data_IF_952496669396
#
_entry.id   IF_952496669396
#
_cell.length_a   1.000
_cell.length_b   1.000
_cell.length_c   1.000
_cell.angle_alpha   90.00
_cell.angle_beta   90.00
_cell.angle_gamma   90.00
#
_symmetry.space_group_name_H-M   'P 1'
#
loop_
_entity.id
_entity.type
_entity.pdbx_description
1 polymer ?
#
# COMPACT_ATOMS: atom_id res chain seq x y z
N UNK A 1 -41.05 32.54 7.20
CA UNK A 1 -40.50 32.45 5.59
C UNK A 1 -39.29 31.72 6.48
N UNK A 2 -38.40 30.83 5.13
CA UNK A 2 -37.63 29.73 5.63
C UNK A 2 -36.35 29.86 6.05
N UNK A 3 -35.89 29.27 6.78
CA UNK A 3 -34.45 29.51 7.16
C UNK A 3 -33.15 28.57 6.32
N UNK A 4 -31.88 29.27 6.36
CA UNK A 4 -31.20 29.31 5.18
C UNK A 4 -30.58 27.69 5.41
N UNK A 5 -30.64 26.89 4.71
CA UNK A 5 -29.53 25.47 4.94
C UNK A 5 -28.19 25.84 5.20
N UNK A 6 -27.43 25.28 6.06
CA UNK A 6 -25.95 25.08 5.67
C UNK A 6 -25.53 23.68 5.17
N UNK A 7 -25.78 24.00 3.93
CA UNK A 7 -25.38 22.72 3.10
C UNK A 7 -23.66 22.13 3.27
N UNK A 8 -23.72 21.23 3.63
CA UNK A 8 -22.49 20.35 3.48
C UNK A 8 -22.10 20.02 2.00
N UNK A 9 -21.51 20.45 1.65
CA UNK A 9 -20.41 20.20 0.61
C UNK A 9 -19.17 19.15 0.93
N UNK A 10 -19.44 17.91 0.88
CA UNK A 10 -17.92 16.87 1.16
C UNK A 10 -17.00 17.42 0.02
N UNK A 11 -15.87 17.30 0.53
CA UNK A 11 -14.72 17.16 -0.44
C UNK A 11 -14.78 15.42 -0.41
N UNK A 12 -15.49 15.65 -1.45
CA UNK A 12 -15.06 13.81 -2.36
C UNK A 12 -13.49 14.22 -2.67
N UNK A 13 -12.48 14.02 -2.38
CA UNK A 13 -11.22 13.46 -2.63
C UNK A 13 -11.75 12.05 -3.56
N UNK A 14 -12.34 12.66 -5.02
CA UNK A 14 -12.40 11.69 -6.14
C UNK A 14 -10.80 11.61 -6.41
N UNK A 15 -9.93 10.67 -5.95
CA UNK A 15 -8.80 10.31 -6.60
C UNK A 15 -8.71 8.68 -6.45
N UNK A 16 -9.75 7.84 -6.87
CA UNK A 16 -9.81 6.49 -6.32
C UNK A 16 -9.40 5.98 -7.88
N UNK A 17 -8.90 6.51 -9.24
CA UNK A 17 -8.42 5.46 -10.14
C UNK A 17 -6.79 5.59 -10.41
N UNK A 18 -6.16 6.00 -9.79
CA UNK A 18 -4.52 6.38 -9.66
C UNK A 18 -4.11 5.36 -8.49
N UNK A 19 -4.30 4.80 -8.07
CA UNK A 19 -4.32 3.38 -7.17
C UNK A 19 -3.49 2.51 -7.93
N UNK A 20 -4.17 1.97 -8.65
CA UNK A 20 -3.38 0.45 -9.20
C UNK A 20 -2.56 0.58 -10.02
N UNK A 21 -1.99 1.71 -10.42
CA UNK A 21 -0.43 1.61 -11.49
C UNK A 21 0.66 1.65 -10.27
N UNK A 22 0.76 2.16 -9.29
CA UNK A 22 1.99 3.18 -8.85
C UNK A 22 2.06 1.52 -7.57
N UNK A 23 1.07 0.80 -7.28
CA UNK A 23 1.44 -0.45 -5.86
C UNK A 23 1.90 -1.61 -6.97
N UNK A 24 1.80 -1.59 -7.87
CA UNK A 24 2.07 -2.84 -9.28
C UNK A 24 3.86 -2.39 -9.33
N UNK A 25 4.00 -1.52 -9.70
CA UNK A 25 5.55 -0.70 -10.20
C UNK A 25 6.52 -0.65 -8.74
N UNK A 26 5.80 -0.37 -7.71
CA UNK A 26 6.69 -0.72 -6.16
C UNK A 26 6.55 -2.11 -5.99
N UNK A 27 5.68 -2.83 -6.01
CA UNK A 27 6.29 -4.74 -5.91
C UNK A 27 7.03 -4.66 -6.54
N UNK A 28 7.13 -4.55 -7.63
CA UNK A 28 7.98 -5.15 -8.89
C UNK A 28 9.43 -5.13 -7.90
N UNK A 29 9.73 -3.93 -7.61
CA UNK A 29 10.96 -3.52 -7.26
C UNK A 29 11.10 -4.68 -5.85
N UNK A 30 10.69 -4.78 -4.96
CA UNK A 30 10.72 -6.03 -4.40
C UNK A 30 10.95 -7.54 -4.61
N UNK A 31 10.12 -7.97 -5.85
CA UNK A 31 10.07 -8.98 -6.04
C UNK A 31 11.48 -9.31 -7.06
N UNK A 32 12.10 -8.48 -7.04
CA UNK A 32 14.00 -8.77 -7.55
C UNK A 32 14.69 -9.38 -6.29
N UNK A 33 14.14 -9.24 -5.46
CA UNK A 33 15.01 -10.26 -3.93
C UNK A 33 14.11 -11.40 -3.46
N UNK A 34 13.44 -11.88 -4.39
CA UNK A 34 12.60 -13.28 -4.49
C UNK A 34 13.58 -14.07 -4.04
N UNK A 35 14.46 -13.90 -4.83
CA UNK A 35 15.68 -15.54 -4.76
C UNK A 35 15.71 -15.65 -3.57
N UNK A 36 16.38 -14.49 -2.78
CA UNK A 36 16.27 -14.78 -1.19
C UNK A 36 15.65 -15.77 -0.40
N UNK A 37 14.04 -15.51 -1.23
CA UNK A 37 12.85 -16.26 -0.25
C UNK A 37 12.00 -15.38 0.13
N UNK A 38 10.90 -15.91 0.49
CA UNK A 38 9.57 -14.67 0.76
C UNK A 38 9.64 -14.33 2.26
N UNK A 39 10.09 -14.62 2.89
CA UNK A 39 10.17 -14.45 4.38
C UNK A 39 11.45 -12.88 4.56
N UNK A 40 12.37 -12.97 3.95
CA UNK A 40 13.38 -12.01 3.58
C UNK A 40 12.78 -10.84 3.42
N UNK A 41 12.18 -11.03 1.69
CA UNK A 41 11.55 -9.73 1.37
C UNK A 41 10.43 -9.33 2.06
N UNK A 42 9.64 -10.16 2.33
CA UNK A 42 8.87 -9.45 3.39
C UNK A 42 9.36 -8.42 5.06
N UNK A 43 10.54 -8.87 5.22
CA UNK A 43 10.94 -8.00 6.45
C UNK A 43 11.74 -6.73 5.82
N UNK A 44 12.47 -6.39 4.25
CA UNK A 44 12.79 -5.54 3.86
C UNK A 44 11.86 -4.68 3.80
N UNK A 45 10.70 -5.42 3.29
CA UNK A 45 9.21 -4.13 2.79
C UNK A 45 8.67 -3.63 4.10
N UNK A 46 8.91 -4.18 5.49
CA UNK A 46 8.61 -3.85 6.60
C UNK A 46 9.39 -2.80 6.87
N UNK A 47 10.48 -2.61 7.07
CA UNK A 47 11.60 -1.65 7.19
C UNK A 47 11.14 -0.58 6.50
N UNK A 48 11.03 -0.56 5.21
CA UNK A 48 10.89 0.68 4.84
C UNK A 48 9.65 0.81 4.92
N UNK A 49 8.63 0.19 4.65
CA UNK A 49 7.26 1.08 5.71
C UNK A 49 7.38 1.95 7.36
N UNK A 50 8.25 1.33 7.57
CA UNK A 50 8.66 2.21 8.99
C UNK A 50 9.80 3.19 8.86
N UNK A 51 10.81 2.99 8.08
CA UNK A 51 11.41 4.02 7.69
C UNK A 51 10.50 5.53 6.84
N UNK A 52 9.78 4.71 6.17
CA UNK A 52 8.60 5.87 5.34
C UNK A 52 8.27 6.86 6.16
N UNK A 53 7.50 6.30 7.22
CA UNK A 53 6.96 6.58 8.10
C UNK A 53 7.78 7.58 8.70
N UNK A 54 8.72 7.07 9.33
CA UNK A 54 9.68 7.84 10.77
C UNK A 54 9.97 9.11 9.49
N UNK A 55 10.08 9.16 8.59
CA UNK A 55 10.60 10.36 7.05
C UNK A 55 9.49 11.35 7.23
N UNK A 56 7.99 10.86 7.39
CA UNK A 56 7.09 11.94 7.36
C UNK A 56 6.16 11.80 5.74
N UNK A 57 6.95 10.41 5.27
CA UNK A 57 6.24 10.06 3.98
C UNK A 57 5.47 8.98 3.99
N UNK A 58 4.32 9.38 4.71
CA UNK A 58 3.05 8.33 5.17
C UNK A 58 2.64 7.90 3.76
N UNK A 59 2.30 8.82 2.49
CA UNK A 59 1.58 8.36 1.39
C UNK A 59 2.23 7.12 0.95
N UNK A 60 3.83 7.44 0.82
CA UNK A 60 4.76 6.20 -0.04
C UNK A 60 4.21 5.20 1.08
N UNK A 61 4.30 5.41 2.64
CA UNK A 61 4.44 3.92 3.16
C UNK A 61 3.00 3.33 3.35
N UNK A 62 2.27 3.88 2.77
CA UNK A 62 0.57 3.00 2.55
C UNK A 62 0.43 2.74 1.05
N UNK A 63 1.52 3.34 0.05
CA UNK A 63 1.57 2.80 -0.86
C UNK A 63 2.29 1.14 -0.77
N UNK A 64 3.26 1.42 -0.12
CA UNK A 64 4.12 0.20 0.54
C UNK A 64 3.13 -0.79 0.96
N UNK A 65 2.19 -0.35 1.99
CA UNK A 65 1.55 -1.52 2.53
C UNK A 65 0.56 -2.05 1.51
N UNK A 66 0.05 -1.62 0.43
CA UNK A 66 -0.71 -1.92 -0.01
C UNK A 66 -0.03 -2.88 -0.92
N UNK A 67 1.28 -3.01 -1.44
CA UNK A 67 1.86 -3.97 -1.77
C UNK A 67 2.38 -4.77 -1.16
N UNK A 68 2.44 -4.58 0.28
CA UNK A 68 2.97 -5.80 1.05
C UNK A 68 1.69 -6.95 1.45
N UNK A 69 0.46 -6.40 1.29
CA UNK A 69 -0.53 -7.02 1.08
C UNK A 69 -0.71 -7.83 0.16
N UNK A 70 -0.64 -7.74 -1.19
CA UNK A 70 -0.58 -8.24 -2.41
C UNK A 70 0.90 -9.05 -1.97
N UNK A 71 1.56 -8.92 -1.72
CA UNK A 71 3.02 -9.94 -1.43
C UNK A 71 2.30 -11.18 -1.08
N UNK A 72 2.13 -10.98 0.02
CA UNK A 72 1.64 -11.81 1.13
C UNK A 72 0.60 -12.75 0.73
N UNK A 73 -0.15 -12.25 0.12
CA UNK A 73 -1.32 -13.03 -0.23
C UNK A 73 -1.53 -13.82 -1.63
N UNK A 74 0.46 -13.46 -2.18
CA UNK A 74 0.39 -14.22 -3.16
C UNK A 74 1.87 -15.28 -3.14
N UNK A 75 2.78 -14.98 -1.81
CA UNK A 75 3.78 -15.77 -1.83
C UNK A 75 3.30 -16.32 -0.24
N UNK A 76 2.87 -16.03 0.37
CA UNK A 76 3.08 -16.58 2.04
C UNK A 76 1.74 -16.93 2.05
N UNK A 77 0.41 -16.87 1.61
CA UNK A 77 -0.67 -17.31 1.96
C UNK A 77 -1.18 -18.27 1.15
N UNK A 78 -0.08 -18.40 -0.07
CA UNK A 78 -0.47 -19.83 -1.17
C UNK A 78 0.36 -20.37 -1.03
N UNK A 79 2.04 -20.53 -0.20
CA UNK A 79 2.58 -21.59 0.17
C UNK A 79 1.87 -21.99 1.51
N UNK A 80 0.82 -21.84 2.37
CA UNK A 80 0.92 -22.57 3.25
C UNK A 80 -0.40 -23.42 3.14
N UNK A 81 -1.06 -23.63 2.16
CA UNK A 81 -2.09 -24.23 1.35
C UNK A 81 -1.33 -25.38 0.63
N UNK A 82 -0.61 -25.41 0.35
CA UNK A 82 -0.10 -26.92 -0.88
C UNK A 82 0.78 -27.47 0.25
#
# INVERSE_FOLDING_TARGET
MLGIAKKNGSSGSENKVAAGGRDGRLLSGYLLNLHRGAAPVRELMLADIERFQSLGATGYADDLRVALKRFTSEFIDRKDRR
#
